data_IF_007912700477
#
_entry.id   IF_007912700477
#
_cell.length_a   1.000
_cell.length_b   1.000
_cell.length_c   1.000
_cell.angle_alpha   90.00
_cell.angle_beta   90.00
_cell.angle_gamma   90.00
#
_symmetry.space_group_name_H-M   'P 1'
#
loop_
_entity.id
_entity.type
_entity.pdbx_description
1 polymer ?
#
# COMPACT_ATOMS: atom_id res chain seq x y z
N UNK A 1 -8.80 6.73 -14.42
CA UNK A 1 -7.69 6.44 -13.66
C UNK A 1 -8.30 5.15 -12.80
N UNK A 2 -8.37 3.91 -13.36
CA UNK A 2 -8.66 2.46 -12.64
C UNK A 2 -8.16 2.64 -11.37
N UNK A 3 -9.06 2.04 -10.26
CA UNK A 3 -8.67 1.41 -8.82
C UNK A 3 -8.27 0.04 -9.11
N UNK A 4 -7.57 -0.16 -7.81
CA UNK A 4 -6.90 -1.23 -7.71
C UNK A 4 -7.02 -1.49 -6.03
N UNK A 5 -7.22 -3.07 -5.89
CA UNK A 5 -7.57 -3.46 -4.60
C UNK A 5 -7.02 -4.18 -3.99
N UNK A 6 -5.69 -4.15 -2.77
CA UNK A 6 -4.73 -4.80 -2.32
C UNK A 6 -5.65 -5.65 -1.40
N UNK A 7 -5.77 -7.43 -1.25
CA UNK A 7 -6.13 -8.14 -0.85
C UNK A 7 -5.60 -9.23 0.13
N UNK A 8 -3.96 -8.68 0.66
CA UNK A 8 -3.89 -9.23 1.57
C UNK A 8 -2.31 -8.93 1.43
N UNK A 9 -1.98 -8.37 3.25
CA UNK A 9 -0.54 -8.01 3.50
C UNK A 9 -0.15 -8.95 4.80
N UNK A 10 0.97 -9.90 4.82
CA UNK A 10 1.77 -10.96 5.49
C UNK A 10 2.74 -10.69 5.64
N UNK A 11 3.15 -10.13 7.52
CA UNK A 11 4.35 -10.42 7.95
C UNK A 11 5.32 -10.71 7.97
N UNK A 12 4.75 -12.61 8.08
CA UNK A 12 5.48 -13.56 8.24
C UNK A 12 6.08 -14.01 7.00
N UNK A 13 5.62 -13.91 5.73
CA UNK A 13 6.36 -13.93 4.71
C UNK A 13 6.80 -12.87 3.84
N UNK A 14 6.84 -11.71 4.35
CA UNK A 14 6.80 -10.74 3.54
C UNK A 14 6.57 -10.94 2.02
N UNK A 15 5.38 -10.86 1.78
CA UNK A 15 4.66 -11.37 0.94
C UNK A 15 3.24 -10.07 0.86
N UNK A 16 3.44 -9.00 -0.46
CA UNK A 16 2.10 -8.38 -0.63
C UNK A 16 1.72 -9.00 -2.46
N UNK A 17 0.39 -9.21 -2.26
CA UNK A 17 -0.35 -9.58 -3.54
C UNK A 17 -1.38 -8.38 -4.04
N UNK A 18 -0.69 -7.78 -5.23
CA UNK A 18 -2.37 -6.69 -6.23
C UNK A 18 -2.63 -7.48 -6.75
N UNK A 19 -3.85 -7.59 -7.14
CA UNK A 19 -4.65 -7.79 -7.91
C UNK A 19 -5.07 -6.62 -8.57
N UNK A 20 -4.45 -6.39 -10.42
CA UNK A 20 -4.42 -5.56 -11.23
C UNK A 20 -6.03 -5.73 -11.80
N UNK A 21 -6.98 -5.56 -11.54
CA UNK A 21 -8.17 -5.25 -12.24
C UNK A 21 -8.13 -4.81 -13.80
N UNK A 22 -7.74 -5.43 -14.78
CA UNK A 22 -7.91 -5.04 -15.74
C UNK A 22 -9.44 -5.04 -16.30
N UNK A 23 -9.54 -3.99 -16.68
CA UNK A 23 -11.48 -4.24 -17.41
C UNK A 23 -11.16 -4.71 -18.98
N UNK A 24 -10.80 -5.65 -19.05
CA UNK A 24 -10.87 -6.33 -20.20
C UNK A 24 -11.94 -7.66 -20.04
N UNK A 25 -13.07 -6.84 -20.85
CA UNK A 25 -14.13 -8.25 -21.15
C UNK A 25 -14.05 -9.27 -22.23
N UNK A 26 -12.49 -10.17 -21.74
CA UNK A 26 -12.05 -11.29 -22.19
C UNK A 26 -12.28 -12.14 -21.36
N UNK A 27 -13.31 -13.66 -21.41
CA UNK A 27 -13.68 -14.46 -20.35
C UNK A 27 -13.00 -16.02 -20.64
N UNK A 28 -11.71 -15.61 -21.63
CA UNK A 28 -10.52 -16.71 -22.26
C UNK A 28 -9.59 -16.36 -21.93
N UNK A 29 -9.00 -15.59 -20.63
CA UNK A 29 -7.60 -15.72 -20.38
C UNK A 29 -7.17 -16.27 -18.98
N UNK A 30 -6.62 -17.59 -18.61
CA UNK A 30 -6.21 -17.62 -17.54
C UNK A 30 -5.65 -16.74 -16.75
N UNK A 31 -5.95 -17.09 -15.16
CA UNK A 31 -5.80 -15.74 -14.23
C UNK A 31 -3.96 -15.14 -14.31
N UNK A 32 -4.65 -14.28 -14.71
CA UNK A 32 -3.49 -13.04 -14.97
C UNK A 32 -2.43 -13.12 -13.50
N UNK A 33 -1.53 -13.74 -13.66
CA UNK A 33 -0.33 -13.45 -12.76
C UNK A 33 -0.65 -12.63 -11.16
N UNK A 34 -1.10 -12.96 -10.17
CA UNK A 34 -0.72 -12.71 -9.18
C UNK A 34 1.18 -12.08 -8.75
N UNK A 35 1.26 -10.71 -9.29
CA UNK A 35 2.53 -10.47 -9.27
C UNK A 35 3.06 -10.48 -7.96
N UNK A 36 3.50 -11.65 -7.03
CA UNK A 36 3.75 -11.59 -5.76
C UNK A 36 4.77 -10.72 -5.47
N UNK A 37 5.29 -9.31 -4.88
CA UNK A 37 5.81 -8.72 -5.41
C UNK A 37 6.48 -8.71 -3.53
N UNK A 38 7.92 -9.10 -3.50
CA UNK A 38 8.66 -9.33 -2.14
C UNK A 38 8.73 -8.17 -1.33
N UNK A 39 8.11 -8.25 -0.30
CA UNK A 39 8.03 -6.55 0.55
C UNK A 39 9.07 -7.11 1.72
N UNK A 40 9.84 -6.17 2.65
CA UNK A 40 10.32 -6.57 3.60
C UNK A 40 9.72 -5.73 4.88
N UNK A 41 9.03 -6.48 5.97
CA UNK A 41 8.44 -5.69 6.94
C UNK A 41 9.27 -4.65 7.88
N UNK A 42 8.79 -3.44 8.58
CA UNK A 42 9.38 -2.93 9.42
C UNK A 42 9.49 -3.38 10.65
N UNK A 43 10.96 -3.27 11.18
CA UNK A 43 11.02 -3.52 12.80
C UNK A 43 9.64 -2.74 13.36
N UNK A 44 8.99 -4.04 14.74
CA UNK A 44 7.89 -3.15 14.94
C UNK A 44 6.68 -3.06 14.17
N UNK A 45 6.72 -3.47 12.99
CA UNK A 45 4.96 -3.79 12.69
C UNK A 45 4.21 -4.83 13.20
N UNK A 46 3.14 -4.28 13.45
CA UNK A 46 1.90 -5.68 13.88
C UNK A 46 1.67 -6.11 12.14
N UNK A 47 1.46 -7.31 13.42
CA UNK A 47 1.05 -8.34 11.80
C UNK A 47 -0.52 -8.23 11.64
N UNK A 48 -1.58 -7.96 10.71
CA UNK A 48 -2.24 -7.69 9.98
C UNK A 48 -2.16 -7.96 8.78
N UNK A 49 -4.02 -8.32 8.06
CA UNK A 49 -4.06 -7.85 6.77
C UNK A 49 -4.58 -7.05 6.44
N UNK A 50 -4.09 -6.01 5.66
CA UNK A 50 -4.94 -4.71 5.37
C UNK A 50 -5.17 -4.90 3.71
N UNK A 51 -6.33 -4.65 3.38
CA UNK A 51 -6.90 -4.53 1.92
C UNK A 51 -8.18 -3.25 2.01
N UNK A 52 -7.57 -2.77 0.58
CA UNK A 52 -7.88 -1.06 0.23
C UNK A 52 -7.10 -0.61 -1.06
N UNK A 53 -7.45 0.80 -1.64
CA UNK A 53 -7.04 1.33 -2.74
C UNK A 53 -5.86 2.06 -2.09
N UNK A 54 -4.41 1.76 -3.16
CA UNK A 54 -3.48 2.39 -2.67
C UNK A 54 -3.38 3.62 -3.30
N UNK A 55 -2.59 4.50 -2.41
CA UNK A 55 -2.85 6.10 -2.80
C UNK A 55 -1.41 6.32 -2.54
N UNK A 56 -0.90 7.31 -3.34
CA UNK A 56 0.57 7.36 -3.17
C UNK A 56 0.49 9.26 -2.30
N UNK A 57 1.22 8.72 -1.53
CA UNK A 57 1.33 10.16 -0.54
C UNK A 57 3.03 10.60 -0.55
N UNK A 58 3.19 10.68 -1.55
CA UNK A 58 5.31 11.29 -2.01
C UNK A 58 6.45 10.70 -0.62
N UNK A 59 6.45 11.92 -0.23
CA UNK A 59 7.38 12.00 0.97
C UNK A 59 6.89 11.34 2.08
N UNK A 60 5.47 11.24 2.48
CA UNK A 60 4.79 10.89 3.78
C UNK A 60 4.83 12.44 4.39
N UNK A 61 4.91 13.46 3.94
CA UNK A 61 4.91 14.52 4.70
C UNK A 61 4.22 15.40 5.12
N UNK A 62 3.47 16.11 6.02
CA UNK A 62 2.02 16.88 6.55
C UNK A 62 1.10 17.77 4.76
N UNK A 63 2.11 18.14 4.37
CA UNK A 63 1.89 19.07 3.20
C UNK A 63 1.42 17.41 1.95
N UNK A 64 1.97 16.45 2.05
CA UNK A 64 1.60 15.48 1.03
C UNK A 64 0.16 14.71 1.41
N UNK A 65 -0.18 14.36 2.14
CA UNK A 65 -1.22 14.23 2.97
C UNK A 65 -2.32 14.88 2.56
N UNK A 66 -3.25 13.91 1.34
CA UNK A 66 -4.77 14.42 1.56
C UNK A 66 -5.47 14.58 2.32
N UNK A 67 -6.15 15.86 1.80
CA UNK A 67 -7.26 16.62 2.61
C UNK A 67 -8.61 15.87 2.59
N UNK A 68 -8.87 14.99 1.95
CA UNK A 68 -9.97 14.08 2.35
C UNK A 68 -9.25 13.19 3.10
N UNK A 69 -7.95 12.53 3.38
CA UNK A 69 -7.40 11.54 4.41
C UNK A 69 -7.27 10.29 3.79
N UNK A 70 -6.92 9.01 4.19
CA UNK A 70 -6.64 7.88 3.73
C UNK A 70 -7.93 7.00 4.84
N UNK A 71 -8.40 7.21 5.04
CA UNK A 71 -9.51 6.24 5.57
C UNK A 71 -9.83 5.10 4.72
N UNK A 72 -9.16 4.27 5.41
CA UNK A 72 -9.79 2.87 4.40
C UNK A 72 -9.08 2.46 2.98
N UNK A 73 -7.32 3.18 3.03
CA UNK A 73 -6.92 3.31 1.74
C UNK A 73 -5.49 2.92 2.39
N UNK A 74 -4.49 2.50 1.56
CA UNK A 74 -3.86 1.59 1.78
C UNK A 74 -1.95 3.43 1.63
N UNK A 75 -1.25 3.68 2.29
CA UNK A 75 -0.48 4.72 2.15
C UNK A 75 0.70 4.46 1.05
N UNK A 76 1.01 4.61 0.01
CA UNK A 76 1.90 4.21 -0.79
C UNK A 76 3.16 5.76 -0.47
N UNK A 77 4.49 5.00 0.06
CA UNK A 77 5.41 6.30 0.58
C UNK A 77 6.42 6.26 0.24
N UNK A 78 7.24 7.14 -0.68
CA UNK A 78 8.57 7.35 -0.99
C UNK A 78 9.95 7.40 -0.08
N UNK A 79 10.38 6.04 -0.24
CA UNK A 79 11.38 6.04 0.83
C UNK A 79 12.82 7.66 0.62
N UNK A 80 12.78 8.30 1.62
CA UNK A 80 13.78 9.97 1.27
C UNK A 80 13.45 10.82 2.96
N UNK A 81 13.00 11.30 3.25
CA UNK A 81 13.78 12.62 4.25
C UNK A 81 13.42 12.18 5.39
N UNK A 82 12.01 12.30 5.81
CA UNK A 82 11.92 11.60 7.06
C UNK A 82 11.70 10.29 7.37
N UNK A 83 11.61 10.18 8.56
CA UNK A 83 12.25 8.62 9.11
C UNK A 83 10.86 7.64 8.88
N UNK A 84 11.31 6.72 8.33
CA UNK A 84 10.19 6.00 8.66
C UNK A 84 8.82 5.65 9.33
N UNK A 85 9.34 5.94 10.99
CA UNK A 85 7.94 5.55 11.71
C UNK A 85 7.31 6.88 11.49
N UNK A 86 8.12 7.88 11.33
CA UNK A 86 7.16 9.15 11.47
C UNK A 86 6.26 9.47 9.78
N UNK A 87 6.44 8.52 8.81
CA UNK A 87 6.01 8.14 7.89
C UNK A 87 4.89 7.00 8.01
N UNK A 88 4.75 6.34 9.09
CA UNK A 88 4.00 5.39 8.92
C UNK A 88 2.96 5.82 10.87
N UNK A 89 3.20 6.95 11.32
CA UNK A 89 2.84 7.57 12.27
C UNK A 89 1.76 8.47 11.71
N UNK A 90 2.14 8.86 10.33
CA UNK A 90 1.56 10.00 9.75
C UNK A 90 0.39 9.34 8.60
N UNK A 91 0.84 8.50 8.61
CA UNK A 91 -0.43 7.38 7.25
C UNK A 91 -1.65 7.53 8.29
N UNK A 92 -1.16 6.05 9.18
CA UNK A 92 -2.06 5.83 10.58
C UNK A 92 -2.94 7.21 11.11
N UNK A 93 -2.11 8.59 11.31
CA UNK A 93 -3.64 9.65 11.84
C UNK A 93 -4.22 9.84 10.35
N UNK A 94 -3.76 9.78 9.49
CA UNK A 94 -4.58 10.02 8.33
C UNK A 94 -5.73 9.35 8.06
N UNK A 95 -5.84 7.80 8.52
CA UNK A 95 -7.02 6.92 8.60
C UNK A 95 -6.26 5.80 7.89
N UNK A 96 -4.86 5.48 7.43
CA UNK A 96 -4.70 4.34 6.39
C UNK A 96 -4.28 2.72 7.35
N UNK A 97 -4.56 2.13 6.29
CA UNK A 97 -5.08 0.96 6.58
C UNK A 97 -3.92 0.12 6.79
N UNK A 98 -2.93 0.42 5.99
CA UNK A 98 -1.32 -0.41 5.93
C UNK A 98 -0.56 1.23 5.36
N UNK A 99 0.59 1.24 5.28
CA UNK A 99 1.90 2.06 4.63
C UNK A 99 2.85 1.18 3.80
N UNK A 100 3.20 1.14 2.67
CA UNK A 100 4.03 0.77 2.55
C UNK A 100 4.91 1.55 1.71
N UNK A 101 6.34 1.46 1.99
CA UNK A 101 7.26 2.33 2.02
C UNK A 101 8.24 1.82 0.23
N UNK A 102 8.53 2.24 -0.73
CA UNK A 102 9.22 1.66 -1.82
C UNK A 102 10.75 2.76 -1.48
N UNK A 103 11.83 1.86 -2.57
CA UNK A 103 12.97 2.55 -2.21
C UNK A 103 12.94 3.08 -3.86
N UNK A 104 13.68 4.40 -4.01
CA UNK A 104 13.83 5.06 -5.63
C UNK A 104 14.82 3.83 -6.08
#
# INVERSE_FOLDING_TARGET
MQPFTITSLSAELSELSIDVLTNTLDESQEPQTTDVIPVIPLISSPEGEASGSLVAIGLGMEGDLPQEGLAGKIALIQRGVIQFQEKVDRAAEAGALAAVIYNN
#
